data_IF_242971498989
#
_entry.id   IF_242971498989
#
_cell.length_a   1.000
_cell.length_b   1.000
_cell.length_c   1.000
_cell.angle_alpha   90.00
_cell.angle_beta   90.00
_cell.angle_gamma   90.00
#
_symmetry.space_group_name_H-M   'P 1'
#
loop_
_entity.id
_entity.type
_entity.pdbx_description
1 polymer ?
#
# COMPACT_ATOMS: atom_id res chain seq x y z
N UNK A 1 -71.90 21.02 -15.00
CA UNK A 1 -71.42 20.15 -15.72
C UNK A 1 -70.11 19.55 -15.33
N UNK A 2 -70.15 18.33 -15.25
CA UNK A 2 -69.08 17.51 -14.79
C UNK A 2 -68.31 16.60 -15.79
N UNK A 3 -66.88 17.11 -15.77
CA UNK A 3 -65.79 16.89 -17.34
C UNK A 3 -65.60 15.25 -16.98
N UNK A 4 -66.15 14.39 -17.82
CA UNK A 4 -66.14 13.13 -18.30
C UNK A 4 -64.73 12.59 -18.67
N UNK A 5 -63.75 12.02 -17.75
CA UNK A 5 -62.35 11.30 -17.72
C UNK A 5 -62.06 10.26 -18.10
N UNK A 6 -61.75 10.80 -19.59
CA UNK A 6 -61.85 8.95 -20.17
C UNK A 6 -60.32 8.25 -19.74
N UNK A 7 -61.07 7.01 -19.10
CA UNK A 7 -59.66 5.71 -19.09
C UNK A 7 -59.11 5.36 -20.26
N UNK A 8 -57.94 5.50 -20.77
CA UNK A 8 -57.46 5.68 -21.76
C UNK A 8 -56.80 3.97 -21.45
N UNK A 9 -56.56 2.78 -22.03
CA UNK A 9 -55.98 1.32 -21.44
C UNK A 9 -54.54 1.24 -21.75
N UNK A 10 -54.12 2.42 -22.53
CA UNK A 10 -52.80 2.45 -23.24
C UNK A 10 -51.97 3.16 -21.20
N UNK A 11 -52.56 3.83 -20.69
CA UNK A 11 -51.97 4.74 -19.46
C UNK A 11 -50.86 2.93 -18.95
N UNK A 12 -52.00 2.22 -18.69
CA UNK A 12 -51.23 0.87 -18.03
C UNK A 12 -50.49 0.14 -18.77
N UNK A 13 -50.27 -0.03 -20.08
CA UNK A 13 -49.16 -0.87 -20.80
C UNK A 13 -47.85 0.18 -21.18
N UNK A 14 -47.73 1.53 -21.54
CA UNK A 14 -46.39 1.98 -21.28
C UNK A 14 -45.65 1.61 -19.65
N UNK A 15 -46.14 1.74 -19.09
CA UNK A 15 -45.44 2.09 -17.47
C UNK A 15 -45.25 0.21 -17.04
N UNK A 16 -45.84 -1.28 -17.68
CA UNK A 16 -45.01 -2.90 -17.83
C UNK A 16 -44.23 -3.14 -18.71
N UNK A 17 -43.72 -1.87 -19.72
CA UNK A 17 -42.65 -1.98 -20.94
C UNK A 17 -41.17 -1.63 -19.88
N UNK A 18 -41.58 -0.80 -19.15
CA UNK A 18 -40.82 0.42 -18.06
C UNK A 18 -40.37 -1.01 -16.99
N UNK A 19 -41.03 -1.74 -16.39
CA UNK A 19 -40.54 -2.42 -15.50
C UNK A 19 -39.61 -3.84 -16.24
N UNK A 20 -39.72 -3.65 -17.57
CA UNK A 20 -39.00 -5.49 -17.96
C UNK A 20 -37.71 -5.03 -18.09
N UNK A 21 -37.08 -3.63 -18.21
CA UNK A 21 -35.58 -3.03 -18.29
C UNK A 21 -35.12 -2.94 -17.22
N UNK A 22 -35.16 -3.11 -15.98
CA UNK A 22 -34.26 -3.17 -14.81
C UNK A 22 -34.37 -4.27 -14.09
N UNK A 23 -33.83 -5.26 -15.22
CA UNK A 23 -33.20 -6.53 -13.85
C UNK A 23 -32.46 -7.30 -15.13
N UNK A 24 -31.45 -6.60 -14.91
CA UNK A 24 -29.75 -7.72 -15.07
C UNK A 24 -29.09 -6.74 -14.65
N UNK A 25 -29.18 -5.98 -13.43
CA UNK A 25 -27.47 -5.43 -12.73
C UNK A 25 -27.63 -6.73 -12.16
N UNK A 26 -26.89 -7.14 -12.39
CA UNK A 26 -25.80 -8.49 -11.26
C UNK A 26 -25.02 -7.64 -10.20
N UNK A 27 -25.70 -7.68 -9.08
CA UNK A 27 -24.69 -6.97 -8.03
C UNK A 27 -23.07 -7.05 -8.46
N UNK A 28 -22.77 -6.21 -8.46
CA UNK A 28 -21.09 -6.82 -8.50
C UNK A 28 -20.74 -6.75 -7.03
N UNK A 29 -20.41 -8.20 -6.56
CA UNK A 29 -19.65 -8.57 -5.54
C UNK A 29 -18.19 -8.22 -5.73
N UNK A 30 -18.44 -6.97 -4.58
CA UNK A 30 -17.25 -6.58 -4.18
C UNK A 30 -16.30 -7.91 -4.00
N UNK A 31 -15.52 -7.99 -4.66
CA UNK A 31 -14.71 -9.65 -4.27
C UNK A 31 -13.53 -9.00 -3.29
N UNK A 32 -14.15 -9.08 -2.04
CA UNK A 32 -12.70 -9.02 -0.92
C UNK A 32 -11.55 -9.77 -1.77
N UNK A 33 -10.86 -9.27 -2.03
CA UNK A 33 -9.26 -9.73 -2.20
C UNK A 33 -8.87 -11.17 -1.46
N UNK A 34 -9.29 -12.01 -2.56
CA UNK A 34 -8.67 -13.38 -1.73
C UNK A 34 -7.45 -13.53 -0.96
N UNK A 35 -7.43 -13.57 -0.24
CA UNK A 35 -5.97 -14.02 0.44
C UNK A 35 -5.39 -15.29 0.93
N UNK A 36 -4.13 -15.46 0.67
CA UNK A 36 -3.33 -16.51 1.11
C UNK A 36 -2.99 -16.14 2.70
N UNK A 37 -3.21 -17.15 3.39
CA UNK A 37 -2.36 -16.98 4.49
C UNK A 37 -0.97 -17.76 4.50
N UNK A 38 0.00 -16.98 5.32
CA UNK A 38 1.34 -17.30 4.77
C UNK A 38 1.79 -18.91 5.71
N UNK A 39 0.94 -19.46 6.30
CA UNK A 39 1.18 -20.80 6.56
C UNK A 39 0.65 -21.82 5.79
N UNK A 40 -0.36 -21.32 4.45
CA UNK A 40 -0.82 -21.92 3.18
C UNK A 40 0.52 -22.14 2.15
N UNK A 41 1.21 -21.03 2.48
CA UNK A 41 2.11 -21.21 1.29
C UNK A 41 3.04 -22.02 1.35
N UNK A 42 4.13 -22.81 0.46
CA UNK A 42 4.65 -23.71 0.47
C UNK A 42 6.03 -23.39 -0.72
N UNK A 43 7.66 -23.73 -0.25
CA UNK A 43 8.27 -23.89 -1.75
C UNK A 43 7.80 -24.58 -2.73
N UNK A 44 8.41 -24.01 -4.13
CA UNK A 44 7.80 -24.48 -5.45
C UNK A 44 6.58 -24.08 -5.63
N UNK A 45 5.45 -23.66 -4.74
CA UNK A 45 4.22 -22.84 -5.52
C UNK A 45 5.02 -21.23 -6.62
N UNK A 46 4.03 -21.90 -7.25
CA UNK A 46 4.36 -21.04 -8.57
C UNK A 46 3.39 -19.76 -8.64
N UNK A 47 3.08 -18.46 -9.19
CA UNK A 47 1.90 -17.46 -8.80
C UNK A 47 2.69 -16.25 -10.17
N UNK A 48 2.21 -14.87 -9.53
CA UNK A 48 2.74 -13.89 -10.91
C UNK A 48 2.62 -12.74 -9.47
N UNK A 49 3.30 -11.64 -9.68
CA UNK A 49 3.22 -10.39 -9.53
C UNK A 49 3.20 -9.58 -10.68
N UNK A 50 2.32 -7.89 -10.27
CA UNK A 50 2.46 -7.01 -10.88
C UNK A 50 3.83 -5.70 -10.28
N UNK A 51 3.44 -5.25 -11.70
CA UNK A 51 4.74 -4.15 -11.29
C UNK A 51 4.58 -3.14 -12.75
N UNK A 52 5.40 -1.80 -12.20
CA UNK A 52 5.46 -1.46 -13.24
C UNK A 52 6.84 -1.16 -13.36
N UNK A 53 7.29 -1.47 -14.64
CA UNK A 53 8.93 -1.19 -14.77
C UNK A 53 9.35 -0.04 -15.14
N UNK A 54 8.71 0.82 -16.11
CA UNK A 54 8.90 1.90 -17.29
C UNK A 54 7.27 2.75 -17.31
N UNK A 55 6.87 3.84 -16.57
CA UNK A 55 6.22 4.71 -17.45
C UNK A 55 4.79 4.05 -16.25
N UNK A 56 3.73 4.40 -17.34
CA UNK A 56 2.47 3.95 -16.25
C UNK A 56 2.34 2.14 -15.96
N UNK A 57 2.66 1.74 -17.46
CA UNK A 57 2.36 0.64 -17.67
C UNK A 57 2.18 -0.79 -16.50
N UNK A 58 1.31 -1.04 -16.12
CA UNK A 58 1.17 -2.73 -15.52
C UNK A 58 1.34 -3.49 -16.30
N UNK A 59 2.58 -4.16 -15.61
CA UNK A 59 3.49 -5.71 -16.20
C UNK A 59 3.25 -6.61 -15.18
N UNK A 60 3.22 -7.65 -16.03
CA UNK A 60 3.13 -9.11 -14.94
C UNK A 60 4.46 -9.86 -15.31
N UNK A 61 4.92 -10.15 -14.10
CA UNK A 61 6.20 -10.85 -13.81
C UNK A 61 5.85 -12.19 -12.92
N UNK A 62 6.40 -13.54 -13.46
CA UNK A 62 6.24 -14.95 -12.74
C UNK A 62 7.05 -14.92 -10.95
N UNK A 63 6.14 -15.93 -10.65
CA UNK A 63 7.18 -15.71 -9.31
C UNK A 63 7.19 -17.30 -8.87
N UNK A 64 8.27 -17.62 -8.01
CA UNK A 64 8.53 -19.06 -7.55
C UNK A 64 8.75 -18.65 -6.01
N UNK A 65 8.16 -19.63 -5.33
CA UNK A 65 8.12 -19.58 -3.79
C UNK A 65 9.71 -20.45 -3.68
N UNK A 66 10.87 -20.05 -2.84
CA UNK A 66 11.92 -20.56 -2.72
C UNK A 66 11.66 -21.14 -1.03
N UNK A 67 10.93 -20.06 -0.19
CA UNK A 67 10.76 -20.37 1.66
C UNK A 67 9.86 -19.54 1.94
N UNK A 68 10.17 -19.80 3.83
CA UNK A 68 9.60 -19.04 3.91
C UNK A 68 10.62 -18.59 5.32
N UNK A 69 10.97 -17.02 5.92
CA UNK A 69 11.71 -16.74 6.85
C UNK A 69 10.83 -16.74 8.07
N UNK A 70 10.67 -16.93 8.87
CA UNK A 70 9.81 -16.97 10.06
C UNK A 70 10.40 -16.05 11.23
N UNK A 71 9.88 -15.12 11.61
CA UNK A 71 10.55 -14.20 12.91
C UNK A 71 11.49 -13.80 12.44
N UNK A 72 11.77 -13.30 10.82
CA UNK A 72 13.02 -12.19 10.23
C UNK A 72 13.20 -11.16 10.94
N UNK A 73 12.12 -9.94 10.97
CA UNK A 73 12.25 -8.90 11.87
C UNK A 73 11.17 -8.37 12.65
N UNK A 74 11.61 -8.16 13.83
CA UNK A 74 10.53 -8.13 14.91
C UNK A 74 9.24 -8.63 15.07
N UNK A 75 9.63 -10.06 14.33
CA UNK A 75 8.67 -11.41 14.43
C UNK A 75 7.85 -11.13 13.28
N UNK A 76 7.64 -10.49 12.41
CA UNK A 76 7.22 -10.71 10.90
C UNK A 76 7.53 -11.52 10.59
N UNK A 77 7.03 -12.33 9.81
CA UNK A 77 7.67 -13.24 8.77
C UNK A 77 7.64 -13.03 7.23
N UNK A 78 8.92 -13.30 6.58
CA UNK A 78 9.18 -12.91 4.85
C UNK A 78 8.98 -14.13 4.22
N UNK A 79 8.18 -13.97 2.99
CA UNK A 79 8.56 -14.92 1.72
C UNK A 79 9.45 -14.80 1.03
N UNK A 80 10.18 -15.76 0.60
CA UNK A 80 11.29 -15.58 -0.39
C UNK A 80 11.08 -16.18 -2.03
N UNK A 81 11.00 -15.45 -2.16
CA UNK A 81 10.45 -15.19 -3.99
C UNK A 81 11.41 -15.50 -4.95
N UNK A 82 11.62 -16.14 -6.08
CA UNK A 82 12.60 -15.81 -7.10
C UNK A 82 11.64 -15.41 -8.11
N UNK A 83 12.06 -13.93 -8.89
CA UNK A 83 11.35 -13.55 -9.89
C UNK A 83 12.07 -13.26 -11.36
N UNK A 84 10.40 -13.99 -12.69
CA UNK A 84 11.24 -14.21 -14.11
C UNK A 84 10.70 -13.26 -13.95
N UNK A 85 10.92 -13.14 -15.90
CA UNK A 85 9.94 -12.48 -17.00
C UNK A 85 9.87 -10.53 -17.02
N UNK A 86 9.96 -10.37 -18.59
CA UNK A 86 10.04 -9.29 -18.54
C UNK A 86 11.46 -8.31 -18.82
N UNK A 87 11.70 -7.58 -17.68
CA UNK A 87 13.61 -7.19 -17.74
C UNK A 87 14.29 -7.94 -16.47
N UNK A 88 14.01 -8.51 -15.59
CA UNK A 88 13.97 -9.42 -14.46
C UNK A 88 15.25 -10.07 -14.86
N UNK A 89 15.19 -10.65 -16.30
CA UNK A 89 16.40 -11.75 -16.31
C UNK A 89 17.53 -11.24 -17.04
N UNK A 90 17.90 -10.30 -17.08
CA UNK A 90 19.00 -9.19 -17.71
C UNK A 90 19.33 -8.47 -16.61
N UNK A 91 18.45 -7.38 -15.79
CA UNK A 91 18.46 -6.54 -14.90
C UNK A 91 18.52 -7.33 -13.44
N UNK A 92 17.88 -8.33 -13.23
CA UNK A 92 17.87 -8.23 -11.90
C UNK A 92 16.72 -7.85 -11.31
N UNK A 93 16.43 -7.57 -9.74
CA UNK A 93 15.68 -6.67 -9.09
C UNK A 93 15.46 -4.89 -9.40
N UNK A 94 14.79 -4.47 -10.28
CA UNK A 94 15.18 -2.93 -10.40
C UNK A 94 14.53 -1.82 -9.05
N UNK A 95 15.26 -1.27 -8.77
CA UNK A 95 14.71 -0.04 -7.71
C UNK A 95 13.13 0.54 -7.96
N UNK A 96 12.59 0.73 -6.86
CA UNK A 96 10.82 0.78 -6.76
C UNK A 96 10.08 -0.37 -7.31
N UNK A 97 10.63 -1.63 -7.11
CA UNK A 97 10.04 -2.43 -7.38
C UNK A 97 8.96 -2.96 -6.01
N UNK A 98 9.28 -2.22 -4.98
CA UNK A 98 8.63 -2.06 -3.29
C UNK A 98 7.50 -2.14 -3.56
N UNK A 99 6.98 -2.86 -2.79
CA UNK A 99 5.27 -2.99 -2.58
C UNK A 99 4.47 -3.28 -4.12
N UNK A 100 5.34 -3.88 -4.89
CA UNK A 100 4.81 -5.06 -6.05
C UNK A 100 3.73 -5.95 -5.01
N UNK A 101 2.51 -5.89 -5.53
CA UNK A 101 1.73 -7.41 -5.03
C UNK A 101 1.95 -8.40 -5.88
N UNK A 102 2.10 -9.53 -4.98
CA UNK A 102 2.24 -10.94 -5.53
C UNK A 102 1.41 -11.89 -5.30
N UNK A 103 0.63 -12.78 -6.05
CA UNK A 103 -0.57 -13.98 -6.16
C UNK A 103 -0.14 -14.86 -6.26
N UNK A 104 -0.63 -15.77 -5.70
CA UNK A 104 -0.67 -17.72 -5.31
C UNK A 104 -2.00 -17.90 -5.74
N UNK A 105 -2.60 -18.63 -7.05
CA UNK A 105 -3.82 -19.33 -6.96
C UNK A 105 -4.89 -17.76 -7.42
N UNK A 106 -4.47 -16.50 -7.87
CA UNK A 106 -5.42 -16.00 -7.34
C UNK A 106 -5.40 -15.12 -6.33
N UNK A 107 -4.80 -15.80 -5.43
CA UNK A 107 -4.99 -15.12 -4.01
C UNK A 107 -3.63 -14.30 -3.72
N UNK A 108 -3.70 -13.26 -2.94
CA UNK A 108 -2.85 -12.16 -2.84
C UNK A 108 -2.07 -12.63 -1.68
N UNK A 109 -0.63 -12.87 -2.03
CA UNK A 109 0.19 -13.29 -1.08
C UNK A 109 0.84 -11.85 -0.24
N UNK A 110 1.22 -11.19 -0.65
CA UNK A 110 1.68 -10.08 -0.41
C UNK A 110 2.33 -9.00 -1.53
N UNK A 111 2.85 -8.27 -0.49
CA UNK A 111 3.75 -7.11 -1.58
C UNK A 111 5.45 -7.70 -1.80
N UNK A 112 6.07 -7.03 -2.64
CA UNK A 112 7.62 -7.23 -2.95
C UNK A 112 8.30 -5.90 -1.90
N UNK A 113 8.89 -6.30 -0.97
CA UNK A 113 9.88 -5.77 -0.16
C UNK A 113 11.30 -5.19 -0.19
N UNK A 114 12.45 -6.52 -0.33
CA UNK A 114 13.10 -6.80 -0.44
C UNK A 114 13.66 -7.26 -1.13
N UNK A 115 15.43 -6.82 -1.74
CA UNK A 115 15.76 -7.45 -3.02
C UNK A 115 16.92 -7.59 -3.10
N UNK A 116 18.13 -8.49 -3.60
CA UNK A 116 19.27 -9.27 -3.38
C UNK A 116 19.57 -8.79 -5.12
N UNK A 117 20.90 -8.03 -5.15
CA UNK A 117 21.00 -7.55 -6.34
C UNK A 117 22.19 -8.49 -6.78
N UNK A 118 23.36 -9.40 -6.06
CA UNK A 118 23.86 -10.04 -6.34
C UNK A 118 24.16 -10.92 -6.81
N UNK A 119 22.71 -12.17 -6.53
CA UNK A 119 22.25 -13.07 -7.06
C UNK A 119 22.22 -13.04 -9.05
N UNK A 120 22.82 -14.37 -9.46
CA UNK A 120 21.98 -14.38 -11.33
C UNK A 120 20.70 -14.31 -11.09
N UNK A 121 19.90 -14.18 -10.31
CA UNK A 121 18.58 -14.92 -10.10
C UNK A 121 18.18 -13.66 -9.45
N UNK A 122 16.88 -13.31 -10.05
CA UNK A 122 16.12 -12.23 -9.76
C UNK A 122 15.82 -12.61 -7.81
N UNK A 123 15.98 -12.88 -6.50
CA UNK A 123 15.51 -13.08 -5.75
C UNK A 123 14.94 -11.78 -4.71
N UNK A 124 13.72 -11.66 -4.40
CA UNK A 124 12.83 -10.90 -3.72
C UNK A 124 12.49 -11.30 -2.10
N UNK A 125 12.33 -10.69 -1.34
CA UNK A 125 11.72 -11.20 -0.03
C UNK A 125 9.86 -10.20 -0.16
N UNK A 126 9.08 -11.23 0.23
CA UNK A 126 7.56 -10.25 0.15
C UNK A 126 7.49 -10.53 1.28
N UNK A 127 6.99 -8.81 1.99
CA UNK A 127 5.85 -9.12 3.26
C UNK A 127 4.83 -9.76 2.96
N UNK A 128 3.77 -10.35 3.86
CA UNK A 128 2.90 -10.99 4.02
C UNK A 128 1.68 -9.63 4.32
N UNK A 129 1.02 -10.16 3.56
CA UNK A 129 -0.31 -9.24 3.49
C UNK A 129 -0.99 -9.26 4.75
N UNK A 130 -1.15 -10.61 5.57
CA UNK A 130 -1.81 -10.77 7.21
C UNK A 130 -0.72 -9.54 8.09
N UNK A 131 0.12 -9.64 7.93
CA UNK A 131 1.62 -8.51 8.65
C UNK A 131 1.00 -7.33 7.97
N UNK A 132 1.08 -6.66 7.02
CA UNK A 132 1.04 -4.81 6.44
C UNK A 132 -0.75 -4.64 7.34
N UNK A 133 -1.65 -5.99 7.28
CA UNK A 133 -3.25 -5.61 7.94
C UNK A 133 -2.67 -5.24 9.15
N UNK A 134 -2.17 -6.52 10.27
CA UNK A 134 -1.92 -6.12 11.55
C UNK A 134 -1.43 -4.77 11.70
N UNK A 135 -0.84 -4.19 11.29
CA UNK A 135 -0.03 -2.87 11.33
C UNK A 135 -0.85 -1.91 11.61
N UNK A 136 -1.71 -2.18 10.37
CA UNK A 136 -2.67 -0.83 9.94
C UNK A 136 -4.06 -0.96 10.71
N UNK A 137 -4.28 -2.12 11.79
CA UNK A 137 -5.39 -2.11 12.42
C UNK A 137 -5.04 -2.08 14.15
N UNK A 138 -3.24 -2.19 13.97
CA UNK A 138 -3.28 -2.26 15.46
C UNK A 138 -2.40 -0.80 15.56
N UNK A 139 -2.69 0.50 15.27
CA UNK A 139 -2.41 1.89 15.42
C UNK A 139 -3.52 1.92 16.81
N UNK A 140 -2.66 1.87 17.83
CA UNK A 140 -3.13 2.47 19.25
C UNK A 140 -4.21 3.89 18.65
N UNK A 141 -5.36 3.78 19.02
CA UNK A 141 -6.28 5.08 19.21
C UNK A 141 -5.48 5.96 20.52
N UNK A 142 -4.75 7.26 19.81
CA UNK A 142 -4.08 7.80 20.60
C UNK A 142 -5.45 8.81 21.51
N UNK A 143 -6.09 8.07 22.02
CA UNK A 143 -6.99 8.38 23.14
C UNK A 143 -6.44 9.81 24.10
N UNK A 144 -5.65 10.66 23.87
CA UNK A 144 -4.76 11.56 24.19
C UNK A 144 -5.60 12.51 23.80
N UNK A 145 -6.67 13.06 24.37
CA UNK A 145 -7.49 14.22 24.12
C UNK A 145 -7.47 15.18 23.27
N UNK A 146 -8.28 15.22 22.32
CA UNK A 146 -8.22 16.41 21.05
C UNK A 146 -8.04 17.73 22.12
N UNK A 147 -6.43 18.12 22.67
CA UNK A 147 -6.94 19.77 23.05
C UNK A 147 -6.41 20.41 21.30
N UNK A 148 -7.85 21.19 21.11
CA UNK A 148 -7.83 21.10 19.83
C UNK A 148 -7.11 23.18 20.09
N UNK A 149 -5.69 23.43 20.73
CA UNK A 149 -4.75 24.45 20.84
C UNK A 149 -3.92 24.61 20.05
N UNK A 150 -3.96 25.08 18.73
CA UNK A 150 -3.49 25.30 17.50
C UNK A 150 -1.84 25.90 17.95
N UNK A 151 -0.83 25.47 18.71
CA UNK A 151 0.23 26.18 18.53
C UNK A 151 1.08 25.24 18.94
N UNK A 152 2.06 24.74 18.01
CA UNK A 152 3.20 25.26 17.17
C UNK A 152 3.11 24.28 16.24
N UNK A 153 2.46 24.57 14.98
CA UNK A 153 3.41 24.28 13.55
C UNK A 153 4.22 25.38 12.71
N UNK A 154 5.17 25.85 13.43
CA UNK A 154 5.68 27.61 12.86
C UNK A 154 6.57 26.79 11.89
N UNK A 155 5.80 27.14 10.71
CA UNK A 155 7.00 26.98 9.19
C UNK A 155 8.38 27.84 9.68
N UNK A 156 9.69 27.08 9.38
CA UNK A 156 10.45 27.98 9.95
C UNK A 156 10.63 28.98 8.10
N UNK A 157 10.80 30.68 8.29
CA UNK A 157 10.40 31.54 7.29
C UNK A 157 11.34 31.10 6.05
N UNK A 158 10.72 31.17 5.02
CA UNK A 158 12.05 30.89 3.86
C UNK A 158 13.09 32.10 4.26
N UNK A 159 14.96 31.12 3.94
CA UNK A 159 15.53 32.17 3.87
C UNK A 159 15.61 33.22 3.42
N UNK A 160 15.13 34.18 3.78
CA UNK A 160 15.37 35.77 3.20
C UNK A 160 16.43 36.24 3.25
N UNK A 161 17.10 36.03 2.05
CA UNK A 161 18.84 36.37 1.34
C UNK A 161 18.64 38.13 1.48
N UNK A 162 19.23 38.61 2.91
CA UNK A 162 19.53 39.88 2.52
C UNK A 162 20.84 40.08 3.43
N UNK A 163 21.58 40.88 2.81
CA UNK A 163 23.18 40.66 2.61
C UNK A 163 23.88 41.46 3.62
N UNK A 164 25.17 41.00 4.07
CA UNK A 164 25.86 41.83 4.93
C UNK A 164 25.61 42.09 6.60
N UNK A 165 26.45 41.41 7.23
CA UNK A 165 27.25 42.41 8.47
C UNK A 165 26.78 41.87 10.17
N UNK A 166 28.01 41.04 10.40
CA UNK A 166 28.32 41.56 11.46
C UNK A 166 27.80 40.52 13.12
N UNK A 167 29.35 39.98 13.66
CA UNK A 167 28.77 38.73 14.84
C UNK A 167 28.80 39.80 15.92
N UNK A 168 28.07 39.55 17.16
CA UNK A 168 28.34 40.35 18.17
C UNK A 168 28.21 38.86 19.89
N UNK A 169 28.44 38.90 20.37
CA UNK A 169 28.74 37.90 21.31
C UNK A 169 27.59 36.99 22.11
N UNK A 170 27.79 36.20 23.19
CA UNK A 170 26.83 35.31 23.73
C UNK A 170 27.53 36.19 25.30
N UNK A 171 26.67 35.99 26.10
CA UNK A 171 27.15 36.53 27.81
C UNK A 171 27.23 34.90 28.44
N UNK A 172 28.51 34.22 28.63
CA UNK A 172 28.20 33.57 29.48
C UNK A 172 27.28 32.86 30.49
N UNK A 173 28.01 30.73 30.60
CA UNK A 173 27.41 30.54 31.56
C UNK A 173 28.78 29.72 32.06
N UNK A 174 28.73 30.53 33.33
CA UNK A 174 29.61 29.86 34.81
C UNK A 174 29.00 29.02 34.95
N UNK A 175 30.18 27.48 34.75
CA UNK A 175 30.02 26.39 34.70
C UNK A 175 31.57 26.13 36.09
N UNK A 176 31.45 26.41 37.11
CA UNK A 176 32.58 25.69 38.67
C UNK A 176 32.72 24.10 38.30
N UNK A 177 34.09 23.76 37.94
CA UNK A 177 34.51 22.75 38.58
C UNK A 177 35.85 22.54 38.54
N UNK A 178 35.90 22.78 40.18
CA UNK A 178 37.71 22.35 40.47
C UNK A 178 37.57 20.88 40.52
N UNK A 179 39.01 20.44 40.11
CA UNK A 179 40.37 20.81 40.98
C UNK A 179 41.45 20.50 40.58
N UNK A 180 42.51 21.45 40.77
CA UNK A 180 44.15 20.84 40.40
C UNK A 180 44.30 19.38 41.51
N UNK A 181 44.57 18.39 41.44
CA UNK A 181 46.39 18.03 41.12
C UNK A 181 47.20 17.24 40.13
#
# INVERSE_FOLDING_TARGET
MELKIHKSPYFFVILGIFSAFISISKPMLFAAENIMNVDEITPGMKGYGKTVFTGERIEIFNVEVLGILRNWEAKSNMILIRMSGGPLEKSGIIAGMSGSPVYINHRLIGAVAYGWSFSKDAIAGVTPINEMKSTLLNIPTQEKGLSLASTDWELPSPLQNDPAGTPTPSPDTRITRGNEL
#
